data_IF_701697298248
#
_entry.id   IF_701697298248
#
_cell.length_a   1.000
_cell.length_b   1.000
_cell.length_c   1.000
_cell.angle_alpha   90.00
_cell.angle_beta   90.00
_cell.angle_gamma   90.00
#
_symmetry.space_group_name_H-M   'P 1'
#
loop_
_entity.id
_entity.type
_entity.pdbx_description
1 polymer ?
#
# COMPACT_ATOMS: atom_id res chain seq x y z
N UNK A 1 -19.30 4.69 -2.09
CA UNK A 1 -19.67 3.36 -1.89
C UNK A 1 -18.43 2.09 -1.97
N UNK A 2 -17.71 1.93 -0.73
CA UNK A 2 -16.99 1.02 -0.90
C UNK A 2 -17.36 -0.51 -0.24
N UNK A 3 -18.50 -0.54 -0.08
CA UNK A 3 -19.16 -2.25 0.69
C UNK A 3 -19.26 -3.05 -0.43
N UNK A 4 -18.53 -3.43 -1.16
CA UNK A 4 -19.49 -4.39 -2.35
C UNK A 4 -20.37 -5.22 -1.62
N UNK A 5 -19.93 -6.15 -0.88
CA UNK A 5 -20.85 -7.31 -0.19
C UNK A 5 -21.23 -7.01 1.25
N UNK A 6 -22.83 -6.82 1.63
CA UNK A 6 -23.27 -6.27 2.15
C UNK A 6 -23.97 -7.73 3.06
N UNK A 7 -23.36 -7.45 4.25
CA UNK A 7 -23.57 -8.79 4.89
C UNK A 7 -24.30 -8.08 6.63
N UNK A 8 -25.43 -9.23 6.39
CA UNK A 8 -26.71 -8.93 7.62
C UNK A 8 -26.40 -8.83 9.55
N UNK A 9 -26.35 -7.94 10.21
CA UNK A 9 -26.29 -7.79 11.64
C UNK A 9 -25.92 -9.65 12.03
N UNK A 10 -27.18 -10.25 11.97
CA UNK A 10 -27.23 -11.95 12.18
C UNK A 10 -26.25 -12.78 12.07
N UNK A 11 -26.08 -12.42 10.56
CA UNK A 11 -24.53 -13.40 9.88
C UNK A 11 -23.17 -13.07 10.65
N UNK A 12 -23.41 -11.39 10.35
CA UNK A 12 -21.90 -11.30 11.53
C UNK A 12 -21.94 -11.46 13.01
N UNK A 13 -23.09 -11.60 13.81
CA UNK A 13 -22.82 -11.76 14.86
C UNK A 13 -22.91 -13.56 14.76
N UNK A 14 -23.35 -14.27 14.14
CA UNK A 14 -23.20 -15.28 13.78
C UNK A 14 -21.56 -15.87 13.64
N UNK A 15 -21.14 -15.82 12.92
CA UNK A 15 -19.61 -15.23 12.57
C UNK A 15 -18.63 -15.03 13.69
N UNK A 16 -18.78 -13.88 14.39
CA UNK A 16 -18.45 -13.54 15.66
C UNK A 16 -18.43 -14.91 16.75
N UNK A 17 -19.42 -15.96 16.73
CA UNK A 17 -19.01 -17.28 17.41
C UNK A 17 -18.30 -18.03 17.67
N UNK A 18 -17.69 -17.99 16.32
CA UNK A 18 -16.40 -19.12 15.93
C UNK A 18 -15.03 -18.10 16.68
N UNK A 19 -15.01 -16.82 17.13
CA UNK A 19 -14.02 -16.26 17.70
C UNK A 19 -14.45 -16.09 19.18
N UNK A 20 -13.28 -15.54 19.80
CA UNK A 20 -13.21 -15.04 21.52
C UNK A 20 -13.39 -13.70 21.62
N UNK A 21 -14.15 -12.86 20.63
CA UNK A 21 -14.52 -11.68 20.63
C UNK A 21 -15.96 -10.83 21.01
N UNK A 22 -16.63 -11.99 21.71
CA UNK A 22 -17.91 -11.64 22.56
C UNK A 22 -18.94 -11.42 21.62
N UNK A 23 -20.30 -10.57 21.90
CA UNK A 23 -21.27 -10.20 20.91
C UNK A 23 -21.30 -9.30 20.07
N UNK A 24 -21.64 -9.09 18.89
CA UNK A 24 -21.95 -7.60 18.22
C UNK A 24 -22.42 -6.45 19.02
N UNK A 25 -21.96 -5.66 18.68
CA UNK A 25 -22.23 -4.12 19.40
C UNK A 25 -23.04 -3.40 18.20
N UNK A 26 -22.02 -3.39 17.72
CA UNK A 26 -22.30 -2.38 15.72
C UNK A 26 -21.30 -2.66 14.82
N UNK A 27 -22.01 -2.81 13.40
CA UNK A 27 -21.17 -3.10 12.28
C UNK A 27 -21.38 -1.88 11.59
N UNK A 28 -20.06 -0.97 11.17
CA UNK A 28 -20.28 -0.39 10.26
C UNK A 28 -19.12 -0.66 8.84
N UNK A 29 -20.00 -0.05 7.81
CA UNK A 29 -18.99 -0.16 6.49
C UNK A 29 -18.09 0.43 6.58
N UNK A 30 -16.70 0.27 5.90
CA UNK A 30 -15.89 1.38 5.69
C UNK A 30 -15.73 1.59 4.11
N UNK A 31 -15.93 2.92 4.01
CA UNK A 31 -16.23 3.52 2.62
C UNK A 31 -14.91 3.36 1.90
N UNK A 32 -13.63 3.36 2.43
CA UNK A 32 -12.17 3.72 1.66
C UNK A 32 -11.79 2.18 1.68
N UNK A 33 -11.26 2.05 0.52
CA UNK A 33 -10.86 1.07 -0.17
C UNK A 33 -11.68 0.74 -1.60
N UNK A 34 -10.88 0.00 -2.84
CA UNK A 34 -11.60 -0.21 -3.66
C UNK A 34 -11.27 -1.91 -3.92
N UNK A 35 -10.75 -2.78 -3.36
CA UNK A 35 -10.92 -3.92 -3.43
C UNK A 35 -11.47 -5.03 -2.70
N UNK A 36 -12.10 -4.83 -1.59
CA UNK A 36 -12.67 -5.62 -0.06
C UNK A 36 -13.90 -5.21 0.08
N UNK A 37 -14.95 -5.49 0.78
CA UNK A 37 -15.60 -5.10 1.40
C UNK A 37 -15.11 -5.23 3.22
N UNK A 38 -14.99 -3.98 3.88
CA UNK A 38 -14.45 -3.87 5.12
C UNK A 38 -15.37 -3.16 6.06
N UNK A 39 -15.57 -3.51 7.07
CA UNK A 39 -16.49 -3.59 8.39
C UNK A 39 -15.54 -3.25 9.51
N UNK A 40 -15.81 -1.78 10.33
CA UNK A 40 -15.64 -1.69 11.49
C UNK A 40 -16.71 -2.57 12.53
N UNK A 41 -16.11 -3.41 13.04
CA UNK A 41 -17.25 -3.79 14.24
C UNK A 41 -16.59 -3.68 15.75
N UNK A 42 -17.73 -3.39 16.18
CA UNK A 42 -17.62 -3.02 17.86
C UNK A 42 -18.41 -4.06 18.46
N UNK A 43 -17.80 -5.33 19.68
CA UNK A 43 -18.31 -5.99 20.03
C UNK A 43 -18.55 -5.66 21.45
N UNK A 44 -18.76 -6.54 22.22
CA UNK A 44 -18.87 -6.83 24.03
C UNK A 44 -17.45 -7.02 24.39
N UNK A 45 -16.52 -7.60 23.93
CA UNK A 45 -15.50 -8.13 24.26
C UNK A 45 -15.54 -9.12 24.84
N UNK A 46 -14.62 -10.18 25.07
CA UNK A 46 -14.84 -11.28 26.36
C UNK A 46 -14.20 -11.38 27.56
N UNK A 47 -14.32 -9.64 27.87
CA UNK A 47 -13.77 -9.39 29.27
C UNK A 47 -14.56 -8.25 29.77
N UNK A 48 -15.95 -8.24 28.86
CA UNK A 48 -17.07 -7.30 29.17
C UNK A 48 -16.78 -5.99 28.70
N UNK A 49 -15.08 -5.30 28.32
CA UNK A 49 -14.90 -4.18 28.22
C UNK A 49 -15.30 -3.31 26.56
N UNK A 50 -15.48 -3.80 26.10
CA UNK A 50 -15.81 -4.11 24.93
C UNK A 50 -14.10 -3.65 23.76
N UNK A 51 -14.40 -4.74 22.33
CA UNK A 51 -13.36 -4.33 21.78
C UNK A 51 -13.91 -3.62 19.93
N UNK A 52 -12.81 -3.74 19.36
CA UNK A 52 -13.14 -3.30 18.55
C UNK A 52 -12.30 -4.41 16.86
N UNK A 53 -12.86 -4.52 15.74
CA UNK A 53 -11.98 -5.55 15.23
C UNK A 53 -12.48 -4.79 13.41
N UNK A 54 -12.15 -5.15 12.65
CA UNK A 54 -12.01 -5.39 11.30
C UNK A 54 -12.78 -6.40 10.62
N UNK A 55 -13.22 -6.72 9.89
CA UNK A 55 -14.02 -7.98 9.61
C UNK A 55 -13.79 -7.35 7.56
N UNK A 56 -12.75 -7.99 7.09
CA UNK A 56 -12.38 -8.01 5.66
C UNK A 56 -13.07 -9.43 5.06
N UNK A 57 -13.96 -8.65 3.86
CA UNK A 57 -14.32 -9.83 2.99
C UNK A 57 -13.51 -9.95 1.36
N UNK A 58 -12.85 -10.65 1.25
CA UNK A 58 -12.30 -10.60 -0.26
C UNK A 58 -12.83 -10.99 -1.33
N UNK A 59 -12.95 -9.65 -2.37
CA UNK A 59 -13.66 -9.93 -3.38
C UNK A 59 -12.90 -10.06 -4.22
N UNK A 60 -13.37 -10.55 -5.76
CA UNK A 60 -12.72 -10.88 -6.93
C UNK A 60 -11.56 -10.71 -7.42
N UNK A 61 -10.92 -9.63 -6.60
CA UNK A 61 -9.38 -9.34 -7.15
C UNK A 61 -8.64 -9.85 -6.32
N UNK A 62 -8.53 -10.22 -5.40
CA UNK A 62 -7.72 -10.75 -4.36
C UNK A 62 -7.38 -12.48 -5.03
N UNK A 63 -6.43 -12.45 -5.32
CA UNK A 63 -6.10 -14.02 -5.60
C UNK A 63 -6.32 -14.63 -4.02
N UNK A 64 -7.14 -16.17 -3.79
CA UNK A 64 -7.11 -16.29 -2.47
C UNK A 64 -5.78 -17.21 -2.30
N UNK A 65 -5.24 -17.68 -3.28
CA UNK A 65 -3.67 -18.02 -3.07
C UNK A 65 -2.45 -17.25 -2.28
N UNK A 66 -2.91 -16.34 -2.74
CA UNK A 66 -2.07 -15.02 -2.27
C UNK A 66 -2.14 -14.79 -0.37
N UNK A 67 -3.48 -15.46 -0.47
CA UNK A 67 -4.10 -14.77 1.31
C UNK A 67 -2.74 -15.25 2.48
N UNK A 68 -2.33 -16.26 2.14
CA UNK A 68 -2.09 -16.97 3.04
C UNK A 68 -0.64 -16.41 3.23
N UNK A 69 0.12 -15.60 2.25
CA UNK A 69 1.52 -14.87 2.16
C UNK A 69 1.33 -13.82 2.84
N UNK A 70 0.35 -13.25 2.63
CA UNK A 70 -0.33 -12.03 3.64
C UNK A 70 -0.76 -11.71 5.20
N UNK A 71 -1.20 -13.04 5.63
CA UNK A 71 -1.31 -13.59 6.85
C UNK A 71 -0.34 -14.20 7.73
N UNK A 72 0.75 -14.93 6.85
CA UNK A 72 2.47 -15.23 7.28
C UNK A 72 3.08 -13.65 7.16
N UNK A 73 3.32 -13.17 6.52
CA UNK A 73 3.92 -11.67 6.51
C UNK A 73 3.48 -11.21 7.75
N UNK A 74 2.36 -10.76 8.30
CA UNK A 74 1.72 -9.81 9.09
C UNK A 74 2.19 -10.87 10.35
N UNK A 75 1.79 -11.91 10.67
CA UNK A 75 2.51 -12.48 11.45
C UNK A 75 3.98 -12.46 11.84
N UNK A 76 4.51 -12.51 10.91
CA UNK A 76 6.18 -12.20 10.84
C UNK A 76 6.41 -11.14 11.52
N UNK A 77 6.08 -10.03 10.87
CA UNK A 77 6.48 -8.55 11.46
C UNK A 77 5.76 -7.79 12.92
N UNK A 78 4.71 -8.46 13.02
CA UNK A 78 3.96 -8.64 14.55
C UNK A 78 4.55 -9.08 15.42
N UNK A 79 5.32 -10.30 15.12
CA UNK A 79 5.88 -11.01 16.01
C UNK A 79 7.18 -10.40 16.84
N UNK A 80 7.50 -9.17 15.41
CA UNK A 80 8.79 -8.74 15.69
C UNK A 80 9.01 -7.07 16.16
N UNK A 81 7.41 -6.91 16.85
CA UNK A 81 6.93 -5.45 17.16
C UNK A 81 6.76 -4.28 16.19
N UNK A 82 6.55 -4.85 14.79
CA UNK A 82 6.22 -3.85 14.03
C UNK A 82 4.78 -3.68 14.05
N UNK A 83 4.25 -2.44 13.93
CA UNK A 83 2.65 -1.87 14.25
C UNK A 83 2.10 -2.27 12.93
N UNK A 84 1.93 -3.39 12.67
CA UNK A 84 1.11 -3.98 11.69
C UNK A 84 -0.23 -4.81 11.98
N UNK A 85 -1.63 -4.83 11.83
CA UNK A 85 -2.58 -5.35 11.81
C UNK A 85 -2.90 -6.95 12.29
N UNK A 86 -3.13 -7.63 13.20
CA UNK A 86 -3.19 -9.13 13.15
C UNK A 86 -4.56 -9.71 12.84
N UNK A 87 -4.02 -10.51 12.24
CA UNK A 87 -5.23 -11.51 11.79
C UNK A 87 -5.64 -12.38 12.87
N UNK A 88 -6.84 -12.09 13.68
CA UNK A 88 -7.38 -12.99 14.68
C UNK A 88 -7.90 -14.26 14.39
N UNK A 89 -7.35 -15.77 14.46
CA UNK A 89 -7.77 -16.71 14.36
C UNK A 89 -9.14 -17.18 15.35
N UNK A 90 -10.06 -17.67 14.63
CA UNK A 90 -11.16 -18.71 15.07
C UNK A 90 -10.65 -19.28 16.29
N UNK A 91 -11.54 -19.97 17.30
CA UNK A 91 -11.38 -20.75 18.36
C UNK A 91 -11.08 -22.62 17.43
N UNK A 92 -10.65 -22.55 16.44
CA UNK A 92 -9.80 -23.84 16.23
C UNK A 92 -8.67 -23.64 15.22
N UNK A 93 -8.34 -22.13 15.19
CA UNK A 93 -6.80 -21.65 15.06
C UNK A 93 -6.90 -21.39 13.51
N UNK A 94 -8.15 -20.68 12.55
CA UNK A 94 -8.40 -20.56 11.38
C UNK A 94 -8.39 -19.21 11.02
N UNK A 95 -7.43 -19.05 10.20
CA UNK A 95 -6.89 -17.72 9.97
C UNK A 95 -8.33 -16.82 9.45
N UNK A 96 -9.04 -17.93 8.29
CA UNK A 96 -9.61 -17.51 6.66
C UNK A 96 -11.31 -18.19 6.73
N UNK A 97 -12.17 -17.60 6.47
CA UNK A 97 -13.60 -18.35 7.45
C UNK A 97 -13.93 -18.11 5.94
N UNK A 98 -15.76 -18.55 5.79
CA UNK A 98 -16.40 -17.95 4.86
C UNK A 98 -17.65 -17.27 5.27
N UNK A 99 -18.17 -16.09 4.57
CA UNK A 99 -18.88 -15.64 5.21
C UNK A 99 -19.56 -14.81 3.88
N UNK A 100 -20.72 -15.10 3.84
CA UNK A 100 -21.92 -14.63 3.00
C UNK A 100 -21.31 -15.27 1.39
N UNK A 101 -20.85 -16.03 1.24
CA UNK A 101 -20.15 -16.73 0.28
C UNK A 101 -18.77 -16.20 -0.41
N UNK A 102 -18.10 -15.40 0.16
CA UNK A 102 -17.31 -14.92 -0.01
C UNK A 102 -16.04 -15.55 1.41
N UNK A 103 -14.39 -15.32 1.00
CA UNK A 103 -13.28 -15.69 2.66
C UNK A 103 -13.21 -14.13 3.36
N UNK A 104 -13.25 -14.83 4.58
CA UNK A 104 -13.58 -13.37 5.25
C UNK A 104 -12.61 -14.18 6.55
N UNK A 105 -11.77 -12.92 6.68
CA UNK A 105 -11.20 -12.44 8.50
C UNK A 105 -11.33 -11.78 9.45
N UNK A 106 -11.23 -11.64 10.67
CA UNK A 106 -11.50 -11.12 11.66
C UNK A 106 -9.81 -10.49 11.32
N UNK A 107 -9.72 -9.24 11.88
CA UNK A 107 -8.62 -8.58 11.79
C UNK A 107 -8.59 -7.57 13.37
N UNK A 108 -7.28 -7.54 13.66
CA UNK A 108 -7.20 -6.06 14.92
C UNK A 108 -7.22 -4.73 14.48
N UNK A 109 -8.30 -3.85 15.61
CA UNK A 109 -8.75 -2.45 14.72
C UNK A 109 -6.86 -2.22 15.72
N UNK A 110 -6.62 -1.21 14.61
CA UNK A 110 -5.47 -0.19 15.32
C UNK A 110 -5.95 0.79 15.09
N UNK A 111 -5.37 1.76 16.51
CA UNK A 111 -5.88 3.27 16.29
C UNK A 111 -5.04 4.30 15.75
N UNK A 112 -5.27 5.55 15.64
CA UNK A 112 -4.68 6.14 14.30
C UNK A 112 -5.42 6.96 13.26
N UNK A 113 -5.02 8.10 13.13
CA UNK A 113 -5.60 8.19 11.74
C UNK A 113 -5.26 8.47 10.51
N UNK A 114 -5.29 8.21 9.38
CA UNK A 114 -4.55 8.62 8.36
C UNK A 114 -4.53 10.06 7.50
N UNK A 115 -3.38 10.38 7.36
CA UNK A 115 -2.99 12.35 7.27
C UNK A 115 -2.98 12.16 5.40
N UNK A 116 -3.77 13.37 5.19
CA UNK A 116 -4.39 13.86 3.78
C UNK A 116 -3.07 14.88 3.56
N UNK A 117 -2.25 15.48 4.34
CA UNK A 117 -1.06 16.88 3.89
C UNK A 117 0.11 15.98 5.17
N UNK A 118 0.88 15.32 4.85
CA UNK A 118 2.19 15.08 5.73
C UNK A 118 2.67 16.01 6.20
N UNK A 119 3.14 16.60 6.90
CA UNK A 119 4.12 17.45 8.09
C UNK A 119 5.54 16.51 7.59
N UNK A 120 6.64 17.27 7.87
CA UNK A 120 7.76 17.10 8.05
C UNK A 120 8.43 16.00 9.16
N UNK A 121 7.50 16.24 10.36
CA UNK A 121 7.59 14.87 11.32
C UNK A 121 7.10 13.79 10.99
N UNK A 122 6.27 13.64 10.43
CA UNK A 122 5.31 12.70 9.86
C UNK A 122 6.05 11.72 8.69
N UNK A 123 6.19 13.05 7.95
CA UNK A 123 7.02 11.96 6.63
C UNK A 123 8.58 11.48 7.41
N UNK A 124 9.00 11.87 8.38
CA UNK A 124 10.86 11.34 9.03
C UNK A 124 10.11 9.86 10.01
N UNK A 125 8.31 10.15 11.02
CA UNK A 125 7.94 9.22 11.18
C UNK A 125 7.88 7.60 10.08
N UNK A 126 7.58 7.83 9.38
CA UNK A 126 6.90 6.87 7.95
C UNK A 126 8.45 6.19 7.74
N UNK A 127 9.05 7.02 7.53
CA UNK A 127 10.66 6.50 6.77
C UNK A 127 11.06 5.86 7.74
N UNK A 128 11.23 6.18 9.27
CA UNK A 128 11.24 4.90 10.29
C UNK A 128 10.96 3.78 10.50
N UNK A 129 9.55 4.09 10.33
CA UNK A 129 8.54 2.61 10.27
C UNK A 129 8.90 2.00 9.28
N UNK A 130 9.09 2.21 7.50
CA UNK A 130 9.40 1.79 6.93
C UNK A 130 10.93 0.89 6.85
N UNK A 131 11.83 1.38 7.46
CA UNK A 131 13.02 0.84 7.57
C UNK A 131 12.82 0.08 8.85
N UNK A 132 12.31 -0.23 10.50
CA UNK A 132 11.35 -1.20 10.89
C UNK A 132 11.19 -2.12 10.19
N UNK A 133 10.52 -1.83 9.17
CA UNK A 133 9.60 -2.69 8.90
C UNK A 133 10.13 -3.90 7.56
N UNK A 134 11.25 -3.33 7.08
CA UNK A 134 12.15 -3.93 6.36
C UNK A 134 12.80 -4.85 7.13
N UNK A 135 13.65 -4.72 8.38
CA UNK A 135 14.32 -5.21 9.26
C UNK A 135 13.46 -5.99 9.39
N UNK A 136 12.64 -5.99 9.99
CA UNK A 136 11.81 -7.14 10.86
C UNK A 136 10.85 -7.85 9.50
N UNK A 137 11.19 -7.33 8.17
CA UNK A 137 11.14 -8.39 7.09
C UNK A 137 12.44 -9.90 6.90
N UNK A 138 13.55 -9.27 7.93
CA UNK A 138 14.55 -10.24 7.50
C UNK A 138 13.92 -11.64 8.51
N UNK A 139 14.17 -12.61 7.02
CA UNK A 139 14.27 -14.05 7.73
C UNK A 139 12.94 -14.43 7.60
N UNK A 140 11.63 -13.66 6.34
CA UNK A 140 10.97 -13.95 6.33
C UNK A 140 11.20 -15.19 5.29
N UNK A 141 10.40 -16.10 5.42
CA UNK A 141 11.03 -17.04 3.75
C UNK A 141 9.70 -17.23 2.72
N UNK A 142 8.63 -16.52 3.01
CA UNK A 142 7.36 -16.35 2.08
C UNK A 142 7.59 -15.60 0.97
N UNK A 143 7.35 -16.05 -0.54
CA UNK A 143 8.00 -15.19 -1.53
C UNK A 143 6.28 -14.94 -2.53
N UNK A 144 6.16 -13.78 -2.71
CA UNK A 144 5.61 -13.63 -3.88
C UNK A 144 5.69 -12.39 -5.20
N UNK A 145 5.70 -12.81 -5.99
CA UNK A 145 5.77 -12.15 -7.39
C UNK A 145 5.53 -10.79 -7.36
N UNK A 146 5.68 -9.86 -7.46
CA UNK A 146 5.34 -8.31 -8.06
C UNK A 146 4.54 -8.31 -9.56
N UNK A 147 3.31 -8.21 -9.51
CA UNK A 147 2.66 -8.55 -10.65
C UNK A 147 2.49 -6.93 -10.92
N UNK A 148 3.14 -5.98 -10.51
CA UNK A 148 3.10 -4.15 -11.07
C UNK A 148 5.19 -4.49 -11.12
N UNK A 149 5.53 -5.16 -11.46
CA UNK A 149 7.02 -5.39 -11.87
C UNK A 149 7.31 -4.53 -13.66
N UNK A 150 8.56 -4.57 -13.84
CA UNK A 150 8.85 -3.88 -15.28
C UNK A 150 8.06 -4.52 -16.56
N UNK A 151 7.60 -5.63 -16.74
CA UNK A 151 6.87 -6.37 -17.49
C UNK A 151 5.84 -6.09 -17.11
N UNK A 152 4.99 -6.12 -16.01
CA UNK A 152 3.92 -5.95 -15.58
C UNK A 152 3.38 -4.23 -16.20
N UNK A 153 4.38 -3.48 -16.07
CA UNK A 153 4.25 -1.94 -16.71
C UNK A 153 4.31 -1.84 -18.08
N UNK A 154 4.67 -2.84 -19.00
CA UNK A 154 4.79 -2.77 -20.33
C UNK A 154 3.37 -3.69 -20.44
N UNK A 155 3.09 -4.88 -19.86
CA UNK A 155 1.92 -5.57 -20.16
C UNK A 155 0.35 -4.33 -19.84
N UNK A 156 0.59 -3.00 -19.11
CA UNK A 156 -0.43 -2.79 -18.48
C UNK A 156 -0.55 -0.99 -19.19
N UNK A 157 0.88 -0.44 -19.74
CA UNK A 157 0.65 0.61 -20.89
C UNK A 157 -0.05 0.10 -22.27
N UNK A 158 0.34 -1.38 -22.73
CA UNK A 158 -0.20 -1.85 -23.85
C UNK A 158 -2.13 -2.27 -23.82
N UNK A 159 -2.28 -2.33 -22.64
CA UNK A 159 -3.79 -2.76 -22.48
C UNK A 159 -4.25 -1.54 -22.03
N UNK A 160 -3.75 0.19 -22.56
CA UNK A 160 -4.47 1.46 -22.06
C UNK A 160 -3.94 1.70 -23.69
N UNK A 161 -2.97 1.43 -24.54
CA UNK A 161 -2.87 1.35 -25.88
C UNK A 161 -2.75 3.13 -26.60
N UNK A 162 -3.85 3.69 -26.89
CA UNK A 162 -3.47 4.61 -27.89
C UNK A 162 -5.09 5.65 -26.88
N UNK A 163 -5.92 4.88 -26.11
CA UNK A 163 -6.08 5.75 -25.27
C UNK A 163 -5.43 6.61 -24.26
N UNK A 164 -4.56 6.43 -23.92
CA UNK A 164 -3.68 7.43 -23.31
C UNK A 164 -3.84 8.82 -23.56
N UNK A 165 -3.61 9.10 -25.00
CA UNK A 165 -3.82 10.27 -25.85
C UNK A 165 -5.32 11.29 -25.46
N UNK A 166 -6.12 10.39 -24.69
CA UNK A 166 -7.52 10.87 -24.26
C UNK A 166 -7.36 11.39 -23.11
N UNK A 167 -6.02 11.18 -22.21
CA UNK A 167 -5.72 11.34 -20.80
C UNK A 167 -4.92 12.95 -21.11
N UNK A 168 -4.43 12.48 -22.05
CA UNK A 168 -3.52 14.45 -22.46
C UNK A 168 -2.89 13.65 -23.76
N UNK A 169 -2.80 14.80 -24.61
CA UNK A 169 -2.14 14.57 -25.75
C UNK A 169 -0.56 14.07 -25.39
N UNK A 170 0.09 13.38 -26.05
CA UNK A 170 1.68 12.91 -26.13
C UNK A 170 1.62 11.88 -25.00
N UNK A 171 0.69 11.72 -24.17
CA UNK A 171 1.22 10.92 -22.61
C UNK A 171 1.57 9.62 -23.59
N UNK A 172 0.94 8.73 -24.44
CA UNK A 172 1.59 7.28 -25.13
C UNK A 172 2.87 7.41 -25.59
N UNK A 173 3.03 8.13 -25.87
CA UNK A 173 4.69 8.98 -26.65
C UNK A 173 5.52 8.84 -25.02
N UNK A 174 5.40 9.60 -24.25
CA UNK A 174 6.10 10.02 -22.98
C UNK A 174 5.96 8.56 -22.13
N UNK A 175 4.97 8.02 -21.92
CA UNK A 175 5.06 6.74 -21.24
C UNK A 175 6.19 5.91 -22.10
N UNK A 176 5.71 5.59 -23.20
CA UNK A 176 6.90 4.72 -24.15
C UNK A 176 8.42 5.20 -24.09
N UNK A 177 8.41 6.34 -23.85
CA UNK A 177 10.03 6.89 -23.84
C UNK A 177 10.57 6.10 -22.26
N UNK A 178 9.83 6.34 -21.34
CA UNK A 178 9.63 6.04 -20.13
C UNK A 178 10.22 4.69 -19.89
N UNK A 179 9.56 3.97 -20.56
CA UNK A 179 9.34 2.33 -20.81
C UNK A 179 11.51 1.97 -21.08
N UNK A 180 11.13 2.54 -22.53
CA UNK A 180 12.31 2.22 -23.04
C UNK A 180 13.71 2.94 -22.32
N UNK A 181 13.61 3.74 -21.46
CA UNK A 181 14.70 4.35 -20.20
C UNK A 181 14.55 3.10 -19.40
N UNK A 182 13.64 3.06 -18.42
CA UNK A 182 13.93 2.32 -17.49
C UNK A 182 14.30 0.40 -17.57
N UNK A 183 13.95 0.23 -19.32
CA UNK A 183 14.62 -1.44 -19.76
C UNK A 183 15.88 -1.18 -20.10
N UNK A 184 16.60 -0.02 -20.17
CA UNK A 184 18.06 0.06 -20.45
C UNK A 184 18.86 0.64 -18.69
N UNK A 185 17.66 0.62 -17.86
CA UNK A 185 18.59 1.31 -16.52
C UNK A 185 18.23 0.92 -15.48
N UNK A 186 16.81 -0.41 -15.16
CA UNK A 186 16.68 -0.50 -14.43
C UNK A 186 17.57 -1.95 -13.49
N UNK A 187 17.83 -1.31 -12.13
CA UNK A 187 19.23 -2.16 -11.48
C UNK A 187 18.68 -3.73 -11.48
N UNK A 188 19.92 -4.78 -11.84
CA UNK A 188 19.54 -6.25 -11.96
C UNK A 188 19.92 -6.78 -10.67
N UNK A 189 20.81 -5.99 -9.78
CA UNK A 189 21.73 -6.66 -8.46
C UNK A 189 21.55 -5.89 -7.43
N UNK A 190 20.30 -5.88 -7.18
CA UNK A 190 20.09 -4.69 -5.71
C UNK A 190 19.27 -5.72 -4.82
N UNK A 191 19.50 -5.64 -3.44
CA UNK A 191 19.23 -6.64 -2.38
C UNK A 191 17.55 -5.99 -2.58
N UNK A 192 17.03 -7.65 -2.08
CA UNK A 192 15.75 -8.11 -2.70
C UNK A 192 15.40 -8.09 -0.88
N UNK A 193 14.14 -7.75 -0.84
CA UNK A 193 13.44 -8.23 0.52
C UNK A 193 11.64 -8.28 0.22
N UNK A 194 10.92 -8.94 1.01
CA UNK A 194 9.49 -8.66 0.80
C UNK A 194 9.43 -6.95 1.53
N UNK A 195 8.76 -6.24 0.31
CA UNK A 195 8.11 -4.62 0.35
C UNK A 195 6.95 -4.77 0.43
N UNK A 196 6.32 -3.36 1.08
CA UNK A 196 4.89 -3.39 1.19
C UNK A 196 4.14 -2.98 -0.16
N UNK A 197 4.96 -2.63 -1.21
CA UNK A 197 4.97 -2.08 -2.39
C UNK A 197 3.73 -0.62 -2.63
N UNK A 198 2.90 -0.01 -1.47
CA UNK A 198 1.96 0.80 -1.57
C UNK A 198 1.77 1.43 -0.35
N UNK A 199 3.10 2.01 0.27
CA UNK A 199 2.82 2.84 1.65
C UNK A 199 2.53 4.11 1.37
N UNK A 200 1.17 4.57 1.05
CA UNK A 200 0.53 5.79 1.13
C UNK A 200 0.48 6.25 2.61
N UNK A 201 -0.21 7.75 2.21
CA UNK A 201 -0.64 8.22 3.59
C UNK A 201 -1.76 8.25 4.35
N UNK A 202 -2.93 7.57 3.13
CA UNK A 202 -4.08 6.84 3.57
C UNK A 202 -3.93 5.08 4.26
N UNK A 203 -2.57 4.26 4.18
CA UNK A 203 -2.21 3.06 4.57
C UNK A 203 -1.36 3.30 5.59
N UNK A 204 -1.02 4.77 6.55
CA UNK A 204 -0.45 4.41 7.48
C UNK A 204 -1.10 5.31 8.67
N UNK A 205 -1.22 4.70 9.80
CA UNK A 205 -2.25 5.44 10.72
C UNK A 205 -0.96 6.27 11.73
N UNK A 206 -1.35 7.75 12.23
CA UNK A 206 -0.92 8.59 12.88
C UNK A 206 -1.43 8.88 14.22
N UNK A 207 -0.87 9.18 14.96
CA UNK A 207 -1.47 9.67 16.33
C UNK A 207 -0.13 10.97 16.45
N UNK A 208 -0.51 12.23 15.61
CA UNK A 208 0.30 13.30 15.98
C UNK A 208 1.98 13.04 14.93
N UNK A 209 3.32 12.81 15.42
CA UNK A 209 4.25 12.59 14.48
C UNK A 209 4.67 11.27 15.08
N UNK A 210 3.80 10.72 15.55
CA UNK A 210 4.08 8.99 15.70
C UNK A 210 3.11 8.09 14.75
N UNK A 211 3.91 6.85 14.40
CA UNK A 211 3.28 5.93 13.28
C UNK A 211 2.13 5.21 14.49
N UNK A 212 1.62 4.69 14.20
CA UNK A 212 0.53 3.84 14.91
C UNK A 212 -0.12 2.36 14.17
N UNK A 213 0.06 1.91 13.24
CA UNK A 213 -0.11 0.79 12.34
C UNK A 213 0.38 1.45 10.66
N UNK A 214 0.79 0.25 10.36
CA UNK A 214 1.19 0.35 8.73
C UNK A 214 -0.20 -0.83 8.60
N UNK A 215 -0.89 -0.54 7.86
CA UNK A 215 -2.33 -1.36 6.78
C UNK A 215 -2.20 -1.71 5.27
N UNK A 216 -2.94 -2.50 5.14
CA UNK A 216 -3.12 -2.85 3.65
C UNK A 216 -1.80 -3.30 2.87
N UNK A 217 -1.66 -4.54 3.25
CA UNK A 217 -0.38 -5.41 3.05
C UNK A 217 -0.58 -6.36 1.22
N UNK A 218 -1.75 -5.92 0.43
CA UNK A 218 -2.39 -6.53 -0.24
C UNK A 218 -1.13 -6.35 -1.20
N UNK A 219 -0.87 -5.62 -1.94
CA UNK A 219 0.44 -4.81 -2.74
C UNK A 219 1.74 -5.95 -2.17
N UNK A 220 1.68 -6.44 -0.85
CA UNK A 220 3.23 -6.93 -0.96
C UNK A 220 3.93 -8.27 -1.72
N UNK A 221 4.83 -7.93 -1.84
CA UNK A 221 5.46 -8.69 -2.86
C UNK A 221 7.43 -8.98 -2.19
N UNK A 222 8.34 -9.68 -3.06
CA UNK A 222 9.49 -9.70 -3.12
C UNK A 222 10.21 -9.07 -4.04
N UNK A 223 10.62 -8.02 -3.63
CA UNK A 223 10.90 -7.29 -4.69
C UNK A 223 12.29 -6.03 -4.08
N UNK A 224 12.80 -5.56 -5.17
CA UNK A 224 14.36 -4.50 -4.79
C UNK A 224 13.52 -3.66 -3.40
N UNK A 225 14.25 -4.06 -2.50
CA UNK A 225 14.08 -3.62 -1.12
C UNK A 225 13.69 -1.56 -1.11
N UNK A 226 15.24 -1.07 -1.77
CA UNK A 226 15.07 0.40 -2.20
C UNK A 226 13.83 1.06 -2.93
N UNK A 227 13.33 -0.16 -3.79
CA UNK A 227 12.03 0.46 -4.76
C UNK A 227 10.31 0.62 -3.69
N UNK A 228 10.40 -0.61 -2.38
CA UNK A 228 9.67 0.37 -1.59
C UNK A 228 9.69 1.75 -1.37
N UNK A 229 11.25 2.37 -0.66
CA UNK A 229 11.53 3.49 -0.15
C UNK A 229 10.78 4.79 -1.61
N UNK A 230 11.43 4.34 -2.68
CA UNK A 230 10.87 5.11 -3.95
C UNK A 230 9.86 5.23 -3.95
N UNK A 231 9.02 3.90 -3.70
CA UNK A 231 7.37 4.01 -3.70
C UNK A 231 6.73 4.99 -2.78
N UNK A 232 6.98 5.06 -1.50
CA UNK A 232 6.47 5.58 -0.05
C UNK A 232 7.11 6.95 -0.76
N UNK A 233 8.10 7.04 -0.94
CA UNK A 233 8.96 8.57 -1.71
C UNK A 233 8.06 9.24 -2.33
N UNK A 234 7.72 8.80 -3.62
CA UNK A 234 6.48 9.24 -4.43
C UNK A 234 5.43 9.77 -3.67
N UNK A 235 4.87 8.66 -2.92
CA UNK A 235 3.79 9.14 -2.04
C UNK A 235 3.39 10.64 -1.22
N UNK A 236 4.94 10.47 -0.16
CA UNK A 236 5.18 11.59 0.94
C UNK A 236 5.04 12.94 0.40
N UNK A 237 6.29 13.33 -0.27
CA UNK A 237 7.23 14.32 -0.58
C UNK A 237 6.37 14.92 -1.42
N UNK A 238 5.37 14.73 -2.28
CA UNK A 238 4.62 15.72 -3.18
C UNK A 238 3.14 16.11 -2.48
N UNK A 239 2.30 17.33 -3.34
CA UNK A 239 0.95 17.77 -3.28
C UNK A 239 0.18 16.09 -3.79
N UNK A 240 -0.60 16.16 -3.33
CA UNK A 240 -1.97 15.08 -3.72
C UNK A 240 -1.99 15.61 -5.61
N UNK A 241 -2.04 16.98 -5.86
CA UNK A 241 -1.99 16.29 -7.62
C UNK A 241 -0.24 16.37 -8.23
N UNK A 242 1.09 16.31 -7.52
CA UNK A 242 2.33 16.23 -8.10
C UNK A 242 2.84 17.36 -8.51
N UNK A 243 2.09 18.45 -8.27
CA UNK A 243 2.31 19.79 -8.73
C UNK A 243 3.94 20.37 -8.36
N UNK A 244 3.52 19.68 -6.90
CA UNK A 244 4.43 20.52 -5.82
C UNK A 244 5.45 19.47 -5.03
N UNK A 245 7.11 19.59 -5.12
CA UNK A 245 7.57 18.75 -4.50
C UNK A 245 8.03 19.41 -3.59
N UNK A 246 7.76 18.92 -2.16
CA UNK A 246 8.62 19.09 -0.85
C UNK A 246 9.94 18.43 0.05
N UNK A 247 10.74 19.19 -0.24
CA UNK A 247 12.16 18.76 -0.01
C UNK A 247 12.49 18.45 1.53
N UNK A 248 11.82 19.03 2.68
CA UNK A 248 12.01 18.97 3.36
C UNK A 248 11.59 17.94 3.99
N UNK A 249 10.30 17.15 3.43
CA UNK A 249 9.56 16.24 3.85
C UNK A 249 10.52 15.17 3.13
N UNK A 250 11.35 15.16 1.92
CA UNK A 250 12.12 14.18 1.13
C UNK A 250 13.42 13.96 2.36
N UNK A 251 14.25 14.95 3.10
CA UNK A 251 15.50 14.82 3.33
C UNK A 251 14.79 14.40 4.86
N UNK A 252 14.03 14.72 5.14
CA UNK A 252 13.35 14.01 6.81
C UNK A 252 12.56 12.39 6.71
N UNK A 253 12.16 12.08 5.69
CA UNK A 253 11.75 10.68 5.41
C UNK A 253 12.90 9.92 4.99
N UNK A 254 13.78 10.69 4.08
CA UNK A 254 15.01 9.71 4.34
C UNK A 254 16.09 9.48 5.34
N UNK A 255 15.67 10.70 5.79
CA UNK A 255 16.91 10.54 7.11
C UNK A 255 15.77 9.97 8.69
N UNK A 256 14.64 9.50 8.25
CA UNK A 256 13.90 8.52 9.09
C UNK A 256 14.37 6.88 8.70
N UNK A 257 14.59 6.71 7.47
CA UNK A 257 14.75 5.46 6.75
C UNK A 257 16.36 5.10 7.14
N UNK A 258 17.37 6.19 6.92
CA UNK A 258 18.52 5.57 7.40
C UNK A 258 18.73 5.37 8.57
N UNK A 259 18.09 5.65 9.97
CA UNK A 259 17.89 5.77 11.27
C UNK A 259 17.94 3.97 11.85
N UNK A 260 17.20 3.73 10.81
CA UNK A 260 16.35 2.69 11.15
C UNK A 260 17.12 1.57 10.38
N UNK A 261 17.56 1.28 9.19
CA UNK A 261 18.01 0.25 7.97
C UNK A 261 18.77 0.95 7.07
N UNK A 262 18.68 1.77 6.60
CA UNK A 262 19.14 2.59 6.14
C UNK A 262 19.41 2.02 4.44
N UNK A 263 20.05 2.68 3.32
CA UNK A 263 20.63 1.89 1.92
C UNK A 263 22.21 1.68 2.00
N UNK A 264 22.25 0.43 1.07
CA UNK A 264 24.04 0.60 0.61
C UNK A 264 23.77 1.82 -0.35
N UNK A 265 25.43 1.62 -0.86
CA UNK A 265 25.68 2.89 -1.87
C UNK A 265 25.01 2.51 -3.36
N UNK A 266 24.68 1.36 -3.37
CA UNK A 266 24.29 0.96 -4.88
C UNK A 266 22.40 0.90 -5.25
N UNK A 267 22.17 1.11 -3.58
CA UNK A 267 20.69 1.15 -3.81
C UNK A 267 20.56 2.76 -3.82
N UNK A 268 21.32 3.81 -3.00
CA UNK A 268 21.35 5.08 -3.22
C UNK A 268 21.54 5.86 -4.52
N UNK A 269 22.27 5.16 -5.23
CA UNK A 269 23.27 5.51 -6.63
C UNK A 269 21.80 5.04 -7.66
N UNK A 270 21.27 4.09 -8.03
CA UNK A 270 20.39 3.45 -8.18
C UNK A 270 18.36 4.59 -7.55
N UNK A 271 18.72 4.93 -6.64
CA UNK A 271 17.20 5.66 -6.03
C UNK A 271 16.41 6.49 -7.13
N UNK A 272 17.37 7.47 -8.02
CA UNK A 272 16.33 8.31 -8.80
C UNK A 272 15.95 7.24 -10.29
N UNK A 273 16.45 6.18 -10.41
CA UNK A 273 16.19 5.44 -11.50
C UNK A 273 14.77 4.64 -10.85
N UNK A 274 14.25 4.32 -9.07
CA UNK A 274 13.76 3.57 -9.00
C UNK A 274 12.39 4.48 -8.83
N UNK A 275 12.82 5.45 -8.32
CA UNK A 275 11.76 6.71 -7.73
C UNK A 275 10.58 6.96 -9.41
N UNK A 276 11.57 6.82 -10.78
CA UNK A 276 11.31 7.13 -12.00
C UNK A 276 9.86 5.59 -12.46
N UNK A 277 10.28 4.50 -11.79
CA UNK A 277 9.90 2.90 -12.14
C UNK A 277 8.27 2.98 -11.39
N UNK A 278 8.40 3.90 -9.75
CA UNK A 278 7.47 3.68 -9.08
C UNK A 278 6.62 4.79 -9.35
N UNK A 279 6.83 6.25 -10.14
CA UNK A 279 6.09 7.10 -10.31
C UNK A 279 5.04 6.48 -12.14
N UNK A 280 5.97 5.70 -12.62
CA UNK A 280 5.04 5.21 -13.66
C UNK A 280 4.12 4.24 -13.34
N UNK A 281 4.60 3.17 -12.91
CA UNK A 281 4.04 2.05 -12.07
C UNK A 281 2.30 2.67 -11.93
N UNK A 282 2.39 3.74 -11.15
CA UNK A 282 1.33 4.50 -10.81
C UNK A 282 0.57 5.38 -11.73
N UNK A 283 1.52 6.23 -12.27
CA UNK A 283 0.79 6.60 -13.61
C UNK A 283 -0.15 5.76 -14.32
N UNK A 284 0.30 4.25 -14.89
CA UNK A 284 0.06 3.61 -15.50
C UNK A 284 -1.30 2.63 -15.09
N UNK A 285 -1.07 2.86 -13.64
CA UNK A 285 -2.53 2.01 -13.12
C UNK A 285 -3.57 2.76 -12.78
N UNK A 286 -3.30 4.12 -12.78
CA UNK A 286 -4.38 5.54 -12.63
C UNK A 286 -4.67 5.45 -14.16
N UNK A 287 -4.31 5.48 -14.77
CA UNK A 287 -4.27 5.64 -16.50
C UNK A 287 -5.42 4.66 -16.92
N UNK A 288 -4.94 3.26 -16.69
CA UNK A 288 -5.77 2.25 -16.71
C UNK A 288 -7.31 2.13 -16.34
N UNK A 289 -7.01 2.48 -14.64
CA UNK A 289 -8.81 2.83 -13.92
C UNK A 289 -9.49 3.93 -14.61
N UNK A 290 -9.00 4.99 -15.17
CA UNK A 290 -9.36 5.93 -15.72
C UNK A 290 -9.80 6.07 -17.18
N UNK A 291 -9.44 5.02 -18.23
CA UNK A 291 -10.09 4.74 -19.05
C UNK A 291 -10.65 3.79 -18.66
N UNK A 292 -11.07 2.70 -17.99
CA UNK A 292 -11.73 1.49 -18.12
C UNK A 292 -12.92 1.58 -16.96
N UNK A 293 -12.70 2.96 -16.16
CA UNK A 293 -13.83 3.03 -14.99
C UNK A 293 -14.78 3.82 -15.93
N UNK A 294 -16.63 3.33 -16.01
CA UNK A 294 -17.62 4.22 -16.27
C UNK A 294 -17.37 5.45 -16.40
N UNK A 295 -18.03 6.36 -16.88
CA UNK A 295 -18.37 8.17 -15.99
C UNK A 295 -19.31 7.83 -15.00
N UNK A 296 -20.09 7.23 -15.07
CA UNK A 296 -21.41 7.12 -14.22
C UNK A 296 -21.02 6.86 -12.91
N UNK A 297 -19.54 5.77 -12.34
CA UNK A 297 -19.48 5.21 -11.38
C UNK A 297 -18.63 6.10 -10.44
N UNK A 298 -19.79 5.82 -9.35
CA UNK A 298 -20.02 6.52 -7.79
C UNK A 298 -18.10 6.84 -7.16
N UNK A 299 -17.25 6.89 -8.07
CA UNK A 299 -16.14 6.19 -7.52
C UNK A 299 -15.25 7.47 -7.76
N UNK A 300 -14.42 8.05 -7.26
CA UNK A 300 -13.35 9.65 -7.48
C UNK A 300 -12.17 9.07 -8.29
N UNK A 301 -12.20 9.05 -9.57
CA UNK A 301 -11.04 8.42 -10.09
C UNK A 301 -9.72 9.20 -9.49
N UNK A 302 -8.60 8.74 -9.42
CA UNK A 302 -7.41 9.66 -8.80
C UNK A 302 -6.78 9.86 -10.24
N UNK A 303 -6.33 11.12 -10.46
CA UNK A 303 -5.70 12.16 -11.72
C UNK A 303 -4.79 11.01 -11.94
N UNK A 304 -4.26 10.52 -13.17
CA UNK A 304 -3.17 9.84 -14.05
C UNK A 304 -1.95 11.18 -13.76
N UNK A 305 -2.40 12.14 -14.17
CA UNK A 305 -1.34 13.20 -14.51
C UNK A 305 -0.58 13.62 -13.42
N UNK A 306 -1.36 13.49 -12.14
CA UNK A 306 -0.09 13.67 -11.21
C UNK A 306 0.82 12.60 -10.84
N UNK A 307 0.92 11.46 -11.22
CA UNK A 307 1.94 10.75 -11.42
C UNK A 307 2.98 10.73 -12.69
N UNK A 308 2.39 11.52 -13.98
CA UNK A 308 3.47 11.89 -14.52
C UNK A 308 4.16 12.93 -14.26
N UNK A 309 3.27 14.50 -13.90
CA UNK A 309 4.43 15.17 -12.68
C UNK A 309 5.37 14.54 -11.90
N UNK A 310 4.73 13.93 -11.07
CA UNK A 310 6.01 13.10 -10.45
C UNK A 310 7.34 12.65 -11.21
N UNK A 311 6.59 11.66 -12.27
CA UNK A 311 8.22 11.13 -12.99
C UNK A 311 9.07 12.13 -13.91
N UNK A 312 7.90 13.36 -14.35
CA UNK A 312 8.75 14.47 -15.11
C UNK A 312 9.93 15.36 -14.08
N UNK A 313 9.30 15.45 -12.84
CA UNK A 313 10.58 15.39 -11.67
C UNK A 313 11.63 14.93 -11.50
N UNK A 314 11.50 13.46 -11.13
CA UNK A 314 12.42 12.40 -11.04
C UNK A 314 13.15 12.30 -11.98
N UNK A 315 12.66 12.44 -13.16
CA UNK A 315 13.82 12.92 -14.77
C UNK A 315 14.64 13.43 -14.99
N UNK A 316 14.37 14.88 -14.28
CA UNK A 316 14.87 15.82 -14.28
C UNK A 316 15.53 16.53 -12.96
N UNK A 317 15.31 15.86 -11.57
CA UNK A 317 16.00 15.91 -10.61
C UNK A 317 17.42 15.67 -10.06
N UNK A 318 18.16 17.00 -9.12
CA UNK A 318 19.24 16.21 -8.95
C UNK A 318 19.67 15.03 -7.89
N UNK A 319 20.34 13.91 -8.30
CA UNK A 319 20.24 12.71 -7.34
C UNK A 319 20.35 13.13 -5.92
N UNK A 320 21.31 13.76 -5.85
CA UNK A 320 21.36 14.50 -4.50
C UNK A 320 20.48 15.25 -3.56
N UNK A 321 19.53 15.38 -4.05
CA UNK A 321 17.86 16.57 -3.33
C UNK A 321 17.21 15.28 -2.87
N UNK A 322 17.09 13.79 -3.88
CA UNK A 322 16.20 13.05 -3.31
C UNK A 322 15.95 12.57 -1.95
N UNK A 323 17.58 12.24 -1.39
CA UNK A 323 17.20 11.44 0.21
C UNK A 323 17.67 13.00 1.23
N UNK A 324 17.91 14.40 1.22
CA UNK A 324 18.65 15.00 1.72
C UNK A 324 20.26 14.94 1.53
N UNK A 325 20.76 15.72 1.52
CA UNK A 325 22.20 15.64 1.40
C UNK A 325 22.78 14.92 2.62
#
# INVERSE_FOLDING_TARGET
MAVYTQVPAEEIDAFLTRYDAGRLVSAKGIAEGVENSNYLLETTGHDGKGHRYILTLYEKRVDEADLPFFMDLLDHLGARGCLVPRFISDRDGRRLQQLAGRPACLIEFLTGISVTEPTVGQARAVGAALGEMHRAAEGFTGTRRNALDLPGWHELAAKCGEDFDRIASGLGARVTEELTFLDAHWPSDLPRSVIHADLFPDNVLMLGDSVTGLIDFYFSCTDIRAYDLAVTHSAWVFSNDGATWFGDRAAALGAGYAATHGLSEAERAAFPILCRGAALRFLLTRAYDWINTPADALVTRKDPLAYLRRLDFYASADPAMLLGA
#
